data_IF_552909268545
#
_entry.id   IF_552909268545
#
_cell.length_a   1.000
_cell.length_b   1.000
_cell.length_c   1.000
_cell.angle_alpha   90.00
_cell.angle_beta   90.00
_cell.angle_gamma   90.00
#
_symmetry.space_group_name_H-M   'P 1'
#
loop_
_entity.id
_entity.type
_entity.pdbx_description
1 polymer ?
#
# COMPACT_ATOMS: atom_id res chain seq x y z
N UNK A 1 2.66 28.06 4.38
CA UNK A 1 3.00 27.10 4.68
C UNK A 1 2.58 25.82 5.55
N UNK A 2 2.71 24.74 4.60
CA UNK A 2 1.47 23.68 5.21
C UNK A 2 2.03 22.99 6.26
N UNK A 3 1.93 22.94 7.53
CA UNK A 3 3.03 22.18 8.90
C UNK A 3 2.64 20.71 8.57
N UNK A 4 3.86 20.21 8.35
CA UNK A 4 4.23 18.98 7.98
C UNK A 4 3.62 18.48 9.26
N UNK A 5 1.92 17.79 8.89
CA UNK A 5 1.36 16.49 9.87
C UNK A 5 2.10 15.14 10.32
N UNK A 6 3.01 15.62 11.18
CA UNK A 6 3.94 14.41 11.65
C UNK A 6 2.55 13.84 12.84
N UNK A 7 2.09 12.38 12.72
CA UNK A 7 1.35 11.81 13.66
C UNK A 7 2.22 11.75 14.87
N UNK A 8 1.86 11.97 15.50
CA UNK A 8 2.49 12.08 17.30
C UNK A 8 1.22 10.62 18.32
N UNK A 9 1.93 10.46 19.43
CA UNK A 9 1.48 9.39 20.22
C UNK A 9 0.26 10.68 20.98
N UNK A 10 -1.00 9.86 21.27
CA UNK A 10 -1.98 9.95 22.06
C UNK A 10 -2.76 10.69 20.82
N UNK A 11 -2.86 10.92 19.06
CA UNK A 11 -3.57 11.57 18.35
C UNK A 11 -4.86 10.15 18.40
N UNK A 12 -6.29 10.95 18.24
CA UNK A 12 -6.93 10.72 18.63
C UNK A 12 -7.84 10.56 16.51
N UNK A 13 -8.87 9.69 15.98
CA UNK A 13 -9.63 9.84 14.74
C UNK A 13 -11.03 9.03 15.46
N UNK A 14 -11.90 9.65 14.85
CA UNK A 14 -13.03 9.38 15.30
C UNK A 14 -13.82 8.01 14.21
N UNK A 15 -12.76 8.11 12.56
CA UNK A 15 -13.14 6.66 12.07
C UNK A 15 -11.84 6.08 11.84
N UNK A 16 -12.01 5.10 11.10
CA UNK A 16 -11.12 4.65 10.49
C UNK A 16 -10.60 5.49 9.08
N UNK A 17 -11.54 5.82 8.35
CA UNK A 17 -10.80 6.78 7.26
C UNK A 17 -10.50 8.04 7.71
N UNK A 18 -10.41 8.70 8.53
CA UNK A 18 -9.69 9.72 8.96
C UNK A 18 -8.32 9.13 9.15
N UNK A 19 -8.37 8.32 9.89
CA UNK A 19 -6.79 7.73 10.53
C UNK A 19 -5.95 7.21 8.93
N UNK A 20 -6.68 6.61 7.73
CA UNK A 20 -6.18 5.64 7.23
C UNK A 20 -5.67 7.36 6.13
N UNK A 21 -6.14 8.45 6.12
CA UNK A 21 -5.74 9.16 5.06
C UNK A 21 -4.77 10.06 5.82
N UNK A 22 -4.48 10.32 7.25
CA UNK A 22 -3.11 10.63 8.00
C UNK A 22 -2.16 10.08 7.73
N UNK A 23 -2.31 8.42 7.71
CA UNK A 23 -1.44 7.53 7.22
C UNK A 23 -0.86 7.63 5.92
N UNK A 24 -1.73 7.84 4.79
CA UNK A 24 -1.61 8.28 3.38
C UNK A 24 -0.47 9.69 3.25
N UNK A 25 -0.99 10.31 3.89
CA UNK A 25 -0.57 11.93 4.45
C UNK A 25 1.12 12.12 4.48
N UNK A 26 0.92 11.21 6.24
CA UNK A 26 2.37 11.03 6.53
C UNK A 26 3.53 10.18 5.26
N UNK A 27 2.91 9.28 4.77
CA UNK A 27 3.63 8.61 3.57
C UNK A 27 3.95 9.22 2.25
N UNK A 28 3.26 10.08 1.97
CA UNK A 28 3.28 10.87 0.97
C UNK A 28 4.76 12.37 1.36
N UNK A 29 5.03 12.88 2.69
CA UNK A 29 5.54 13.90 3.44
C UNK A 29 6.93 12.85 3.39
N UNK A 30 7.06 11.32 3.96
CA UNK A 30 8.04 10.94 4.36
C UNK A 30 8.37 10.03 4.04
N UNK A 31 8.14 9.80 2.45
CA UNK A 31 8.31 9.14 0.81
C UNK A 31 8.27 7.98 1.43
N UNK A 32 7.66 7.36 2.24
CA UNK A 32 7.30 5.87 2.67
C UNK A 32 6.33 5.21 2.59
N UNK A 33 6.26 4.54 1.68
CA UNK A 33 5.19 3.26 1.62
C UNK A 33 4.85 2.53 2.83
N UNK A 34 3.59 2.84 3.55
CA UNK A 34 3.07 2.28 4.37
C UNK A 34 2.14 1.27 4.08
N UNK A 35 2.46 -0.02 4.74
CA UNK A 35 1.32 -1.36 4.45
C UNK A 35 0.89 -1.59 5.83
N UNK A 36 -0.57 -2.38 5.96
CA UNK A 36 -0.96 -3.19 7.03
C UNK A 36 -0.23 -4.02 7.47
N UNK A 37 0.46 -4.16 8.04
CA UNK A 37 1.09 -5.14 8.78
C UNK A 37 0.73 -6.19 9.93
N UNK A 38 -0.48 -5.86 10.48
CA UNK A 38 -1.03 -6.87 11.77
C UNK A 38 -2.44 -5.49 11.58
N UNK A 39 -3.62 -6.42 11.69
CA UNK A 39 -4.55 -6.36 12.16
C UNK A 39 -6.25 -6.94 12.39
N UNK A 40 -6.26 -6.29 13.69
CA UNK A 40 -7.29 -6.88 14.74
C UNK A 40 -8.33 -6.29 14.74
N UNK A 41 -9.43 -6.81 14.14
CA UNK A 41 -10.94 -6.09 14.03
C UNK A 41 -11.95 -6.59 15.33
N UNK A 42 -12.57 -5.00 15.65
CA UNK A 42 -13.62 -5.39 16.88
C UNK A 42 -14.52 -6.78 16.90
N UNK A 43 -14.96 -7.20 15.47
CA UNK A 43 -15.74 -8.33 15.85
C UNK A 43 -14.50 -9.81 15.87
N UNK A 44 -13.88 -10.03 15.37
CA UNK A 44 -12.66 -11.02 16.05
C UNK A 44 -11.71 -10.36 17.46
N UNK A 45 -12.02 -9.43 18.09
CA UNK A 45 -11.39 -9.32 19.33
C UNK A 45 -13.03 -9.49 20.26
N UNK A 46 -12.43 -10.83 21.17
CA UNK A 46 -13.27 -10.38 22.38
C UNK A 46 -12.79 -9.68 23.41
N UNK A 47 -13.80 -8.59 22.91
CA UNK A 47 -14.01 -7.28 24.07
C UNK A 47 -15.32 -7.33 24.70
N UNK A 48 -15.23 -6.89 25.58
CA UNK A 48 -16.61 -6.92 26.60
C UNK A 48 -17.18 -5.71 26.48
N UNK A 49 -16.33 -4.61 26.55
CA UNK A 49 -16.66 -2.95 26.57
C UNK A 49 -17.37 -2.65 24.92
N UNK A 50 -17.81 -1.82 24.99
CA UNK A 50 -18.84 -1.42 23.61
C UNK A 50 -17.48 -0.07 22.34
N UNK A 51 -17.57 -0.50 21.18
CA UNK A 51 -16.62 0.02 20.77
C UNK A 51 -17.43 0.82 19.28
N UNK A 52 -17.16 1.61 19.20
CA UNK A 52 -17.63 2.54 17.83
C UNK A 52 -17.91 1.77 16.69
N UNK A 53 -18.84 1.87 15.84
CA UNK A 53 -18.95 0.37 14.76
C UNK A 53 -17.80 1.19 13.78
N UNK A 54 -17.95 2.56 13.34
CA UNK A 54 -17.02 3.30 12.39
C UNK A 54 -15.75 2.79 12.80
N UNK A 55 -15.23 2.42 13.33
CA UNK A 55 -13.82 2.59 13.78
C UNK A 55 -13.51 1.02 13.50
N UNK A 56 -14.13 0.02 12.84
CA UNK A 56 -13.83 -1.37 12.33
C UNK A 56 -12.36 -2.06 13.49
N UNK A 57 -11.42 -1.44 13.06
CA UNK A 57 -10.24 -2.49 14.05
C UNK A 57 -10.39 -1.79 15.31
N UNK A 58 -10.02 -2.81 16.17
CA UNK A 58 -9.45 -2.96 17.94
C UNK A 58 -7.98 -1.85 17.52
N UNK A 59 -7.07 -2.79 17.02
CA UNK A 59 -5.78 -2.50 16.85
C UNK A 59 -5.26 -2.94 15.28
N UNK A 60 -4.32 -1.58 15.03
CA UNK A 60 -3.86 -2.01 13.51
C UNK A 60 -2.24 -1.40 13.68
N UNK A 61 -1.66 -1.82 12.82
CA UNK A 61 -0.02 -1.70 12.88
C UNK A 61 -0.04 -1.29 11.30
N UNK A 62 0.24 -0.15 11.02
CA UNK A 62 0.98 0.21 9.87
C UNK A 62 2.58 0.15 10.08
N UNK A 63 3.15 -1.04 8.51
CA UNK A 63 4.64 -0.76 8.82
C UNK A 63 5.49 -0.31 7.59
N UNK A 64 6.55 -0.05 7.33
CA UNK A 64 7.02 0.64 6.15
C UNK A 64 7.14 -0.73 5.59
N UNK A 65 7.25 -0.83 3.63
CA UNK A 65 7.45 -1.80 3.25
C UNK A 65 8.13 -2.42 3.57
N UNK A 66 9.68 -1.67 3.18
CA UNK A 66 10.87 -2.72 4.11
C UNK A 66 11.23 -2.99 5.08
N UNK A 67 10.04 -3.05 6.26
CA UNK A 67 9.59 -3.32 7.74
C UNK A 67 8.99 -4.56 7.41
N UNK A 68 8.59 -5.03 8.76
CA UNK A 68 7.09 -5.79 9.05
C UNK A 68 7.66 -7.44 10.05
N UNK A 69 7.14 -8.17 9.77
CA UNK A 69 6.83 -9.68 10.28
C UNK A 69 7.74 -10.09 8.53
N UNK A 70 8.85 -10.93 8.95
CA UNK A 70 9.52 -11.99 8.42
C UNK A 70 8.54 -12.95 8.60
N UNK A 71 7.76 -13.40 7.71
CA UNK A 71 6.83 -14.61 7.62
C UNK A 71 8.07 -15.88 7.47
N UNK A 72 7.73 -16.73 8.73
CA UNK A 72 8.31 -18.25 8.84
C UNK A 72 8.38 -19.06 7.91
N UNK A 73 8.48 -19.51 6.57
CA UNK A 73 8.36 -19.91 5.77
C UNK A 73 8.06 -22.00 6.32
N UNK A 74 7.52 -22.89 6.24
CA UNK A 74 6.94 -23.97 6.51
C UNK A 74 8.20 -25.18 6.32
N UNK A 75 8.88 -24.50 4.95
CA UNK A 75 9.40 -25.68 4.60
C UNK A 75 11.28 -25.93 4.70
N UNK A 76 11.75 -26.67 4.03
CA UNK A 76 13.13 -27.08 4.88
C UNK A 76 14.71 -25.80 4.58
N UNK A 77 14.17 -24.30 3.88
CA UNK A 77 14.66 -23.11 3.57
C UNK A 77 15.83 -23.27 2.19
N UNK A 78 15.06 -24.32 1.46
CA UNK A 78 16.28 -25.12 0.21
C UNK A 78 16.34 -23.67 -0.53
N UNK A 79 16.07 -22.87 -0.53
CA UNK A 79 16.01 -21.77 -1.73
C UNK A 79 15.94 -20.51 -0.22
N UNK A 80 16.75 -19.41 -1.23
CA UNK A 80 16.61 -17.74 -0.80
C UNK A 80 15.78 -17.26 -1.40
N UNK A 81 15.21 -16.68 -0.36
CA UNK A 81 13.97 -16.11 -0.88
C UNK A 81 14.11 -14.67 -1.08
N UNK A 82 13.69 -13.96 -1.75
CA UNK A 82 14.20 -12.39 -2.49
C UNK A 82 13.20 -11.31 -1.90
N UNK A 83 13.17 -11.06 -1.00
CA UNK A 83 11.91 -10.60 -0.15
C UNK A 83 13.21 -8.44 -0.41
N UNK A 84 12.24 -7.80 -0.47
CA UNK A 84 12.64 -6.58 0.06
C UNK A 84 12.42 -5.94 1.66
N UNK A 85 12.76 -6.90 2.21
CA UNK A 85 12.25 -6.57 3.91
C UNK A 85 13.71 -6.49 4.42
N UNK A 86 13.84 -5.75 4.76
CA UNK A 86 15.58 -4.81 5.38
C UNK A 86 15.16 -4.74 7.00
N UNK A 87 14.45 -5.76 7.47
CA UNK A 87 13.87 -5.34 8.92
C UNK A 87 13.22 -3.70 9.36
N UNK A 88 13.09 -3.28 9.00
CA UNK A 88 13.24 -1.57 8.80
C UNK A 88 11.96 -1.44 10.49
N UNK A 89 12.66 -0.72 11.32
CA UNK A 89 11.64 -0.85 12.82
C UNK A 89 10.48 0.75 12.62
N UNK A 90 10.80 1.37 11.09
CA UNK A 90 9.07 2.16 11.11
C UNK A 90 8.15 1.42 10.85
N UNK A 91 7.29 2.01 12.15
CA UNK A 91 5.68 1.75 12.19
C UNK A 91 5.06 2.91 13.12
N UNK A 92 3.32 2.42 12.68
CA UNK A 92 2.73 3.76 13.26
C UNK A 92 1.41 2.06 13.60
N UNK A 93 1.47 2.46 15.07
CA UNK A 93 0.20 1.73 16.06
C UNK A 93 -0.31 2.41 16.06
N UNK A 94 -2.31 1.52 15.84
CA UNK A 94 -3.37 2.30 16.04
C UNK A 94 -4.23 1.72 17.08
N UNK A 95 -4.92 1.78 18.40
CA UNK A 95 -5.28 1.12 19.19
C UNK A 95 -6.85 1.61 19.56
N UNK A 96 -7.78 0.99 19.32
CA UNK A 96 -9.14 1.81 20.01
C UNK A 96 -9.25 2.04 21.60
N UNK A 97 -9.39 3.83 21.76
CA UNK A 97 -9.30 3.98 22.97
C UNK A 97 -10.32 3.11 24.24
N UNK A 98 -9.47 4.05 25.10
CA UNK A 98 -10.68 3.35 26.63
C UNK A 98 -11.84 3.37 26.66
N UNK A 99 -12.74 4.73 25.94
CA UNK A 99 -13.66 4.97 25.84
C UNK A 99 -14.07 4.52 24.75
N UNK A 100 -13.68 3.78 23.35
CA UNK A 100 -14.53 3.05 22.38
C UNK A 100 -14.69 3.88 21.47
N UNK A 101 -14.27 5.37 21.29
CA UNK A 101 -14.97 5.98 20.21
C UNK A 101 -14.39 6.38 19.41
N UNK A 102 -12.64 6.53 19.84
CA UNK A 102 -11.87 6.89 18.30
C UNK A 102 -10.64 5.85 18.68
N UNK A 103 -9.90 5.82 17.49
CA UNK A 103 -8.46 5.18 17.58
C UNK A 103 -7.62 6.21 17.48
N UNK A 104 -6.67 6.01 18.48
CA UNK A 104 -5.57 6.19 19.07
C UNK A 104 -4.32 5.86 18.73
N UNK A 105 -3.35 6.83 18.37
CA UNK A 105 -2.14 6.56 18.07
C UNK A 105 -1.00 6.37 19.30
N UNK A 106 -0.65 5.22 19.36
CA UNK A 106 0.01 4.52 20.71
C UNK A 106 1.26 4.29 20.41
N UNK A 107 1.68 3.91 19.13
CA UNK A 107 3.58 3.73 19.37
C UNK A 107 3.31 4.54 18.01
N UNK A 108 4.86 5.56 17.60
CA UNK A 108 5.13 5.81 16.04
C UNK A 108 6.66 5.91 16.62
N UNK A 109 7.63 5.30 15.20
CA UNK A 109 8.55 4.97 15.29
C UNK A 109 8.81 4.94 13.20
N UNK A 110 10.07 6.64 13.53
CA UNK A 110 9.99 6.88 11.66
C UNK A 110 11.81 6.93 11.41
N UNK A 111 12.02 6.84 12.64
CA UNK A 111 13.60 6.11 11.99
C UNK A 111 14.18 5.15 11.07
N UNK A 112 14.47 5.00 9.91
CA UNK A 112 14.64 4.18 8.88
C UNK A 112 15.96 3.72 8.90
N UNK A 113 16.14 2.59 8.67
CA UNK A 113 17.63 2.12 8.15
C UNK A 113 17.66 1.65 7.05
N UNK A 114 17.13 2.06 6.18
CA UNK A 114 17.13 2.08 4.81
C UNK A 114 17.14 3.54 4.04
N UNK A 115 17.61 3.73 2.97
CA UNK A 115 16.89 5.06 1.80
C UNK A 115 16.00 5.77 2.16
N UNK A 116 15.43 6.54 1.98
CA UNK A 116 13.83 6.93 1.77
C UNK A 116 14.17 8.22 0.66
N UNK A 117 13.76 7.83 -0.56
CA UNK A 117 13.76 9.38 -1.57
C UNK A 117 12.66 9.32 -2.42
N UNK A 118 11.93 10.21 -2.95
CA UNK A 118 10.87 11.01 -3.35
C UNK A 118 11.38 9.81 -4.82
N UNK A 119 11.87 9.83 -5.50
CA UNK A 119 12.52 9.40 -6.31
C UNK A 119 12.04 7.61 -6.54
N UNK A 120 12.42 7.11 -5.44
CA UNK A 120 12.24 5.57 -5.26
C UNK A 120 10.69 5.20 -4.72
N UNK A 121 9.93 6.36 -3.45
CA UNK A 121 8.63 6.50 -3.23
C UNK A 121 8.06 6.35 -4.82
N UNK A 122 7.97 6.99 -5.49
CA UNK A 122 7.17 7.53 -7.00
C UNK A 122 7.75 6.28 -7.94
N UNK A 123 8.73 5.12 -7.55
CA UNK A 123 8.65 3.85 -8.66
C UNK A 123 8.27 2.66 -7.82
N UNK A 124 8.02 2.88 -6.15
CA UNK A 124 7.09 1.87 -5.59
C UNK A 124 6.24 1.07 -6.69
N UNK A 125 6.10 -0.02 -6.91
CA UNK A 125 4.91 -0.77 -7.13
C UNK A 125 3.59 -0.35 -6.67
N UNK A 126 3.28 -0.41 -5.75
CA UNK A 126 1.92 0.38 -5.01
C UNK A 126 1.91 1.54 -5.46
N UNK A 127 2.51 2.68 -5.70
CA UNK A 127 2.13 3.84 -6.72
C UNK A 127 1.69 3.74 -8.07
N UNK A 128 1.91 2.55 -9.09
CA UNK A 128 1.95 2.17 -10.50
C UNK A 128 0.24 1.67 -10.37
N UNK A 129 -0.30 1.88 -9.36
CA UNK A 129 -1.79 1.00 -9.85
C UNK A 129 -2.53 2.39 -10.36
N UNK A 130 -3.22 2.00 -11.34
CA UNK A 130 -4.74 3.04 -11.68
C UNK A 130 -5.31 3.32 -10.51
N UNK A 131 -5.85 4.65 -11.02
CA UNK A 131 -6.53 5.37 -9.55
C UNK A 131 -8.12 4.70 -10.09
N UNK A 132 -8.97 4.81 -8.37
CA UNK A 132 -10.25 4.15 -8.62
C UNK A 132 -11.05 4.63 -9.90
N UNK A 133 -10.93 5.30 -10.35
CA UNK A 133 -12.61 5.81 -11.22
C UNK A 133 -11.64 5.08 -12.39
N UNK A 134 -10.30 5.37 -12.72
CA UNK A 134 -10.10 4.85 -14.06
C UNK A 134 -9.78 3.21 -14.36
N UNK A 135 -9.99 2.92 -12.69
CA UNK A 135 -10.18 1.22 -12.50
C UNK A 135 -11.61 0.73 -13.11
N UNK A 136 -12.73 1.17 -12.82
CA UNK A 136 -14.04 1.33 -13.06
C UNK A 136 -14.04 1.30 -14.34
N UNK A 137 -13.34 2.75 -15.41
CA UNK A 137 -13.87 2.63 -16.92
C UNK A 137 -13.07 1.73 -17.26
N UNK A 138 -11.66 0.93 -16.64
CA UNK A 138 -11.26 -0.27 -17.78
C UNK A 138 -11.62 -1.59 -17.42
N UNK A 139 -12.51 -1.77 -15.92
CA UNK A 139 -13.08 -3.05 -16.04
C UNK A 139 -14.44 -2.94 -16.80
N UNK A 140 -15.06 -1.67 -17.32
CA UNK A 140 -16.30 -1.46 -17.86
C UNK A 140 -15.73 -2.13 -19.46
N UNK A 141 -14.40 -1.59 -19.90
CA UNK A 141 -14.00 -2.39 -21.74
C UNK A 141 -14.09 -3.45 -21.61
N UNK A 142 -13.61 -3.47 -20.33
CA UNK A 142 -13.03 -5.42 -20.64
C UNK A 142 -14.37 -6.26 -20.32
N UNK A 143 -15.28 -6.28 -19.71
CA UNK A 143 -16.95 -6.16 -19.65
C UNK A 143 -17.30 -6.67 -20.94
N UNK A 144 -17.17 -5.05 -21.50
CA UNK A 144 -17.66 -4.99 -23.07
C UNK A 144 -17.05 -5.58 -24.06
N UNK A 145 -16.17 -6.78 -23.33
CA UNK A 145 -14.97 -7.44 -24.64
C UNK A 145 -14.34 -6.37 -25.33
N UNK A 146 -13.87 -5.57 -25.19
CA UNK A 146 -13.48 -4.27 -26.11
C UNK A 146 -11.79 -4.65 -26.33
N UNK A 147 -11.44 -4.31 -27.41
CA UNK A 147 -9.94 -4.75 -27.96
C UNK A 147 -9.18 -4.15 -26.89
N UNK A 148 -8.05 -5.06 -26.70
CA UNK A 148 -7.70 -4.86 -25.06
C UNK A 148 -6.23 -3.53 -26.12
N UNK A 149 -5.98 -3.85 -27.24
CA UNK A 149 -5.00 -3.03 -27.36
C UNK A 149 -5.57 -1.06 -27.32
N UNK A 150 -7.08 -1.28 -27.43
CA UNK A 150 -7.49 0.19 -27.52
C UNK A 150 -7.78 0.63 -26.20
N UNK A 151 -8.12 -0.37 -25.16
CA UNK A 151 -8.00 -0.26 -23.84
C UNK A 151 -6.46 0.21 -23.47
N UNK A 152 -5.47 -0.23 -23.94
CA UNK A 152 -4.35 0.29 -23.20
C UNK A 152 -3.91 1.94 -24.00
N UNK A 153 -4.36 2.13 -25.03
CA UNK A 153 -4.30 2.85 -25.53
C UNK A 153 -5.16 4.47 -25.07
N UNK A 154 -6.01 4.14 -24.30
CA UNK A 154 -6.86 4.88 -23.84
C UNK A 154 -6.58 5.20 -22.63
N UNK A 155 -5.75 4.17 -21.70
CA UNK A 155 -4.97 4.85 -20.84
C UNK A 155 -3.88 5.34 -20.67
N UNK A 156 -3.26 5.13 -22.19
CA UNK A 156 -1.98 5.94 -22.40
C UNK A 156 -2.32 7.45 -22.61
N UNK A 157 -3.09 7.62 -23.41
CA UNK A 157 -3.89 9.07 -23.46
C UNK A 157 -3.96 9.81 -22.35
N UNK A 158 -4.69 8.99 -20.79
CA UNK A 158 -5.33 9.79 -19.77
C UNK A 158 -4.58 9.77 -19.12
N UNK A 159 -3.57 8.94 -18.98
CA UNK A 159 -2.42 9.01 -18.32
C UNK A 159 -1.12 10.10 -18.08
N UNK A 160 -0.90 9.92 -19.78
CA UNK A 160 0.46 10.12 -20.38
C UNK A 160 1.34 9.15 -19.96
N UNK A 161 1.57 7.93 -19.57
CA UNK A 161 2.21 6.99 -18.78
C UNK A 161 2.01 5.76 -19.90
N UNK A 162 3.49 4.77 -20.10
CA UNK A 162 3.67 3.78 -20.52
C UNK A 162 2.73 2.95 -19.92
N UNK A 163 1.98 1.84 -20.69
CA UNK A 163 1.02 1.28 -20.48
C UNK A 163 1.44 -0.53 -20.40
N UNK A 164 2.26 -1.15 -20.04
CA UNK A 164 2.76 -2.60 -20.15
C UNK A 164 1.08 -3.31 -19.57
N UNK A 165 1.48 -4.43 -20.20
CA UNK A 165 -0.21 -5.45 -20.32
C UNK A 165 1.09 -6.54 -19.36
N UNK A 166 0.53 -7.28 -18.50
CA UNK A 166 0.51 -8.24 -17.93
C UNK A 166 -0.14 -9.38 -18.59
N UNK A 167 0.38 -10.75 -18.79
CA UNK A 167 0.19 -11.69 -19.38
C UNK A 167 0.55 -12.93 -18.33
N UNK A 168 -0.17 -14.20 -18.51
CA UNK A 168 -0.06 -15.10 -17.77
C UNK A 168 0.69 -16.16 -18.47
N UNK A 169 1.47 -17.07 -17.85
CA UNK A 169 2.24 -17.89 -19.15
C UNK A 169 1.70 -18.67 -20.05
N UNK A 170 0.18 -18.72 -19.73
CA UNK A 170 -0.62 -18.76 -21.00
C UNK A 170 -1.50 -18.02 -22.06
N UNK A 171 -0.44 -16.93 -21.82
CA UNK A 171 -1.14 -15.24 -22.41
C UNK A 171 -2.26 -15.12 -21.99
N UNK A 172 -2.88 -15.18 -21.06
CA UNK A 172 -4.39 -14.71 -20.44
C UNK A 172 -3.97 -13.51 -19.70
N UNK A 173 -4.90 -12.20 -20.22
CA UNK A 173 -4.59 -10.74 -19.46
C UNK A 173 -4.80 -11.20 -18.19
N UNK A 174 -4.11 -10.60 -16.83
CA UNK A 174 -3.77 -10.54 -15.96
C UNK A 174 -4.35 -9.12 -15.09
N UNK A 175 -3.44 -7.66 -16.59
CA UNK A 175 -3.53 -6.28 -15.89
C UNK A 175 -3.30 -5.55 -16.68
N UNK A 176 -3.66 -4.36 -15.91
CA UNK A 176 -2.71 -3.09 -16.55
C UNK A 176 -1.84 -2.46 -15.72
N UNK A 177 -0.50 -2.35 -16.24
CA UNK A 177 0.73 -1.78 -15.21
C UNK A 177 1.04 -0.03 -16.01
N UNK A 178 1.39 0.65 -15.23
CA UNK A 178 1.60 2.09 -15.56
C UNK A 178 3.08 1.90 -15.45
N UNK A 179 3.90 2.68 -16.18
CA UNK A 179 5.29 2.77 -16.13
C UNK A 179 5.48 4.28 -17.09
N UNK A 180 5.96 5.56 -15.53
CA UNK A 180 6.42 6.80 -16.30
C UNK A 180 7.22 7.12 -16.93
N UNK A 181 7.77 8.13 -17.99
CA UNK A 181 8.82 8.09 -18.88
C UNK A 181 9.98 8.13 -18.29
N UNK A 182 10.03 8.35 -17.14
CA UNK A 182 11.08 8.73 -16.62
C UNK A 182 10.92 7.51 -15.94
N UNK A 183 10.72 6.15 -15.52
CA UNK A 183 11.34 5.30 -15.19
C UNK A 183 11.78 4.14 -16.29
N UNK A 184 11.62 4.24 -17.56
CA UNK A 184 12.22 3.75 -18.81
C UNK A 184 13.56 4.21 -19.10
N UNK A 185 13.72 5.44 -18.61
CA UNK A 185 15.48 6.08 -19.12
C UNK A 185 16.05 5.61 -17.70
N UNK A 186 15.48 6.05 -16.88
CA UNK A 186 16.49 6.21 -15.49
C UNK A 186 16.69 4.40 -15.34
N UNK A 187 16.23 3.56 -16.06
CA UNK A 187 16.65 2.07 -15.84
C UNK A 187 15.94 1.05 -15.08
N UNK A 188 14.95 1.40 -13.96
CA UNK A 188 14.28 1.25 -12.75
C UNK A 188 13.34 -0.22 -13.35
N UNK A 189 13.33 -0.38 -14.93
CA UNK A 189 12.32 -1.29 -15.25
C UNK A 189 12.45 -2.66 -14.58
N UNK A 190 13.60 -3.12 -13.85
CA UNK A 190 14.17 -4.74 -13.71
C UNK A 190 13.47 -4.99 -12.02
N UNK A 191 12.89 -3.84 -11.24
CA UNK A 191 12.45 -4.20 -10.14
C UNK A 191 10.93 -4.72 -10.19
N UNK A 192 11.08 -5.64 -10.97
CA UNK A 192 9.52 -7.06 -11.02
C UNK A 192 9.70 -7.79 -9.91
N UNK A 193 9.04 -7.74 -8.92
CA UNK A 193 8.54 -8.78 -8.06
C UNK A 193 7.70 -9.60 -9.13
N UNK A 194 8.21 -10.59 -9.77
CA UNK A 194 7.66 -11.63 -10.76
C UNK A 194 6.44 -12.30 -9.86
N UNK A 195 6.32 -12.17 -8.49
CA UNK A 195 5.43 -13.16 -8.01
C UNK A 195 4.33 -12.49 -7.09
N UNK A 196 3.83 -11.69 -7.52
CA UNK A 196 2.53 -10.97 -6.19
C UNK A 196 1.47 -10.81 -6.74
N UNK A 197 1.27 -12.42 -7.05
CA UNK A 197 0.14 -12.86 -7.41
C UNK A 197 -1.27 -12.78 -6.37
N UNK A 198 -1.96 -12.01 -6.98
CA UNK A 198 -3.80 -12.05 -6.93
C UNK A 198 -4.49 -12.50 -8.36
#
# INVERSE_FOLDING_TARGET
MTEISMLKIGDRFSSFANAKKAIEELGENTYTTFWKRDARTIASSKIVRPIESSLIYYQLLYACNHGGKKFKGGGKKIRESWTFKEDCPVHVRFKASSDGKALEVTSVQMKHNHVTSKVLHAHNPSQRKLSSNMKESVKDYLNMKANRKMIQQKVQESTGANVAVLRDEDNNFRGLFIQSPTMYNEGFSRISCSRCYI
#
